data_IF_433856591799
#
_entry.id   IF_433856591799
#
_cell.length_a   1.000
_cell.length_b   1.000
_cell.length_c   1.000
_cell.angle_alpha   90.00
_cell.angle_beta   90.00
_cell.angle_gamma   90.00
#
_symmetry.space_group_name_H-M   'P 1'
#
loop_
_entity.id
_entity.type
_entity.pdbx_description
1 polymer ?
#
# COMPACT_ATOMS: atom_id res chain seq x y z
N UNK A 1 -39.49 16.45 -8.60
CA UNK A 1 -38.90 14.90 -8.12
C UNK A 1 -37.67 14.78 -8.19
N UNK A 2 -36.18 15.68 -8.14
CA UNK A 2 -34.84 15.46 -8.55
C UNK A 2 -34.35 14.11 -7.66
N UNK A 3 -33.72 12.98 -8.19
CA UNK A 3 -33.17 11.73 -7.38
C UNK A 3 -32.13 11.86 -7.26
N UNK A 4 -31.47 11.93 -5.50
CA UNK A 4 -30.33 12.40 -4.80
C UNK A 4 -29.15 11.51 -5.83
N UNK A 5 -28.59 12.54 -6.00
CA UNK A 5 -26.64 11.97 -6.67
C UNK A 5 -26.23 11.35 -5.38
N UNK A 6 -25.75 9.79 -6.07
CA UNK A 6 -24.93 9.77 -4.75
C UNK A 6 -24.05 10.54 -4.12
N UNK A 7 -24.16 11.09 -2.97
CA UNK A 7 -23.50 12.18 -2.01
C UNK A 7 -22.04 11.02 -1.77
N UNK A 8 -21.15 11.62 -2.41
CA UNK A 8 -19.91 10.66 -2.56
C UNK A 8 -19.41 11.46 -0.57
N UNK A 9 -19.44 10.63 0.40
CA UNK A 9 -19.65 10.87 1.58
C UNK A 9 -18.63 12.13 2.21
N UNK A 10 -18.64 13.01 3.11
CA UNK A 10 -17.56 14.29 3.70
C UNK A 10 -16.21 13.45 4.51
N UNK A 11 -15.88 12.12 3.96
CA UNK A 11 -14.49 12.34 4.52
C UNK A 11 -13.50 11.53 3.43
N UNK A 12 -11.86 12.65 3.78
CA UNK A 12 -11.31 12.39 2.76
C UNK A 12 -10.73 11.15 2.19
N UNK A 13 -10.48 9.65 2.92
CA UNK A 13 -10.87 8.68 2.59
C UNK A 13 -11.41 7.72 1.52
N UNK A 14 -12.90 8.63 1.33
CA UNK A 14 -13.29 8.51 -0.26
C UNK A 14 -12.80 9.18 -0.99
N UNK A 15 -12.32 9.97 -1.09
CA UNK A 15 -12.02 10.38 -2.11
C UNK A 15 -10.43 9.75 -2.70
N UNK A 16 -9.61 9.02 -1.87
CA UNK A 16 -8.38 8.23 -2.03
C UNK A 16 -9.35 7.35 -3.31
N UNK A 17 -10.22 6.50 -2.39
CA UNK A 17 -10.60 5.17 -3.43
C UNK A 17 -11.60 5.73 -4.36
N UNK A 18 -11.68 6.55 -4.73
CA UNK A 18 -13.00 7.24 -5.96
C UNK A 18 -11.79 7.40 -6.61
N UNK A 19 -10.61 8.08 -6.54
CA UNK A 19 -9.56 8.28 -7.28
C UNK A 19 -8.58 7.04 -7.66
N UNK A 20 -8.34 5.91 -7.41
CA UNK A 20 -7.79 4.64 -7.76
C UNK A 20 -9.14 4.09 -8.40
N UNK A 21 -10.23 4.31 -7.96
CA UNK A 21 -11.30 3.55 -8.53
C UNK A 21 -11.40 4.31 -10.42
N UNK A 22 -11.48 5.86 -10.62
CA UNK A 22 -10.86 6.29 -11.72
C UNK A 22 -10.04 5.60 -12.46
N UNK A 23 -9.02 5.85 -11.87
CA UNK A 23 -7.71 5.03 -12.39
C UNK A 23 -7.91 3.28 -12.84
N UNK A 24 -8.30 2.89 -12.50
CA UNK A 24 -8.85 1.38 -12.70
C UNK A 24 -10.05 1.03 -13.89
N UNK A 25 -11.14 2.09 -13.85
CA UNK A 25 -11.63 2.28 -15.14
C UNK A 25 -11.36 3.09 -16.25
N UNK A 26 -10.21 4.07 -16.31
CA UNK A 26 -9.34 4.62 -17.48
C UNK A 26 -8.73 3.19 -18.03
N UNK A 27 -8.22 3.40 -19.43
CA UNK A 27 -7.32 2.82 -20.14
C UNK A 27 -5.71 3.04 -19.60
N UNK A 28 -5.73 3.75 -18.79
CA UNK A 28 -4.57 4.27 -17.91
C UNK A 28 -3.36 3.18 -17.10
N UNK A 29 -4.17 2.35 -16.68
CA UNK A 29 -3.92 1.06 -16.26
C UNK A 29 -4.10 -0.09 -15.78
N UNK A 30 -3.29 -0.93 -16.50
CA UNK A 30 -4.42 -2.53 -16.39
C UNK A 30 -3.99 -3.31 -15.16
N UNK A 31 -3.40 -2.99 -14.15
CA UNK A 31 -3.31 -3.77 -12.58
C UNK A 31 -3.98 -2.49 -11.40
N UNK A 32 -4.50 -3.23 -10.88
CA UNK A 32 -4.75 -2.64 -9.37
C UNK A 32 -4.15 -1.71 -8.58
N UNK A 33 -2.76 -2.19 -8.38
CA UNK A 33 -1.62 -1.32 -8.15
C UNK A 33 -1.09 -0.28 -8.91
N UNK A 34 -1.08 -0.46 -10.36
CA UNK A 34 -0.83 0.81 -10.85
C UNK A 34 -1.87 1.95 -10.99
N UNK A 35 -3.38 1.53 -10.53
CA UNK A 35 -4.25 2.54 -10.30
C UNK A 35 -4.32 3.06 -8.89
N UNK A 36 -3.47 2.48 -8.24
CA UNK A 36 -2.74 3.32 -6.99
C UNK A 36 -1.52 4.20 -7.28
N UNK A 37 -0.61 3.59 -8.04
CA UNK A 37 0.15 4.54 -8.11
C UNK A 37 -0.03 5.47 -9.36
N UNK A 38 -0.98 5.87 -9.63
CA UNK A 38 -1.94 6.90 -11.19
C UNK A 38 -2.39 7.67 -9.73
N UNK A 39 -3.17 7.38 -9.22
CA UNK A 39 -4.01 7.99 -8.31
C UNK A 39 -3.35 8.64 -7.27
N UNK A 40 -1.88 7.86 -6.91
CA UNK A 40 -1.18 9.24 -5.74
C UNK A 40 -0.90 10.43 -6.52
N UNK A 41 -0.47 10.27 -7.70
CA UNK A 41 0.11 11.85 -8.63
C UNK A 41 -0.86 12.98 -8.18
N UNK A 42 -2.00 12.45 -7.94
CA UNK A 42 -3.37 13.59 -7.78
C UNK A 42 -3.64 13.83 -6.60
N UNK A 43 -3.43 13.22 -5.32
CA UNK A 43 -3.85 12.93 -4.01
C UNK A 43 -2.43 13.54 -3.32
N UNK A 44 -3.33 14.66 -2.51
CA UNK A 44 -2.28 15.58 -1.55
C UNK A 44 -2.57 15.33 0.36
N UNK A 45 -1.85 15.65 0.72
CA UNK A 45 -2.37 15.37 2.15
C UNK A 45 -1.51 13.80 2.55
N UNK A 46 -1.51 13.22 3.47
CA UNK A 46 -0.90 12.40 4.05
C UNK A 46 -2.01 11.34 4.65
N UNK A 47 -1.54 10.03 3.83
CA UNK A 47 -2.38 9.26 4.04
C UNK A 47 -1.63 7.90 4.35
N UNK A 48 -2.14 6.53 4.74
CA UNK A 48 -1.73 5.00 4.90
C UNK A 48 -3.13 4.33 4.59
N UNK A 49 -3.24 3.55 3.95
CA UNK A 49 -4.67 3.26 3.89
C UNK A 49 -4.14 1.62 3.35
N UNK A 50 -5.18 0.49 3.55
CA UNK A 50 -5.65 -0.68 3.08
C UNK A 50 -6.97 -0.73 2.19
N UNK A 51 -6.65 -1.55 0.74
CA UNK A 51 -7.36 -1.76 -0.03
C UNK A 51 -7.50 -3.40 -0.47
N UNK A 52 -8.98 -3.72 -0.83
CA UNK A 52 -9.29 -4.57 -1.72
C UNK A 52 -10.05 -4.35 -2.91
N UNK A 53 -9.81 -5.21 -4.05
CA UNK A 53 -10.84 -5.62 -5.12
C UNK A 53 -11.62 -6.91 -5.08
N UNK A 54 -12.65 -6.24 -4.42
CA UNK A 54 -13.73 -7.28 -4.35
C UNK A 54 -13.98 -7.93 -5.22
N UNK A 55 -13.88 -7.06 -6.37
CA UNK A 55 -14.03 -8.06 -7.96
C UNK A 55 -12.48 -8.94 -8.22
N UNK A 56 -11.80 -9.02 -7.82
CA UNK A 56 -10.47 -9.76 -7.94
C UNK A 56 -10.54 -10.02 -6.51
N UNK A 57 -11.04 -10.65 -5.77
CA UNK A 57 -10.64 -11.08 -4.15
C UNK A 57 -9.19 -11.78 -4.47
N UNK A 58 -8.51 -11.91 -3.54
CA UNK A 58 -6.71 -12.63 -4.04
C UNK A 58 -6.03 -11.69 -3.73
N UNK A 59 -5.76 -9.90 -3.26
CA UNK A 59 -4.82 -9.37 -2.90
C UNK A 59 -5.20 -8.39 -2.10
N UNK A 60 -5.00 -8.03 -1.14
CA UNK A 60 -4.66 -6.83 -0.16
C UNK A 60 -3.70 -5.87 -0.78
N UNK A 61 -4.29 -4.57 -0.33
CA UNK A 61 -3.13 -3.25 -0.92
C UNK A 61 -2.49 -2.95 0.26
N UNK A 62 -1.84 -3.06 0.94
CA UNK A 62 -1.35 -1.80 1.84
C UNK A 62 -0.64 -0.73 1.51
N UNK A 63 -0.76 0.96 1.37
CA UNK A 63 -0.16 1.79 0.71
C UNK A 63 -0.09 3.30 2.09
N UNK A 64 0.97 4.04 1.44
CA UNK A 64 1.21 4.87 2.16
C UNK A 64 2.18 6.01 1.42
N UNK A 65 1.70 7.14 1.46
CA UNK A 65 2.30 8.22 1.53
C UNK A 65 3.63 9.45 2.06
N UNK A 66 3.31 8.95 3.27
CA UNK A 66 4.47 9.56 4.31
C UNK A 66 4.41 8.54 5.51
N UNK A 67 3.00 7.84 6.02
CA UNK A 67 3.61 6.82 7.34
C UNK A 67 3.80 5.60 7.32
N UNK A 68 4.54 5.23 8.09
CA UNK A 68 5.21 3.66 7.57
C UNK A 68 3.79 2.45 8.23
N UNK A 69 3.33 1.66 7.20
CA UNK A 69 1.99 1.09 8.09
C UNK A 69 3.37 -0.66 8.32
N UNK A 70 3.15 -1.23 9.52
CA UNK A 70 3.69 -1.97 10.02
C UNK A 70 2.62 -3.11 9.63
N UNK A 71 3.09 -4.58 9.15
CA UNK A 71 2.39 -5.72 9.06
C UNK A 71 2.89 -6.48 9.06
N UNK A 72 2.07 -7.78 9.77
CA UNK A 72 2.14 -9.26 9.89
C UNK A 72 1.81 -9.98 9.00
N UNK A 73 2.34 -10.41 8.40
CA UNK A 73 1.72 -11.85 7.22
C UNK A 73 1.67 -13.23 7.91
N UNK A 74 1.19 -14.23 8.03
CA UNK A 74 1.38 -15.79 8.27
C UNK A 74 0.66 -16.26 6.96
N UNK A 75 1.85 -17.01 6.27
CA UNK A 75 1.19 -17.68 4.73
C UNK A 75 1.12 -19.02 5.33
N UNK A 76 0.77 -19.36 6.89
CA UNK A 76 -0.04 -20.51 7.62
C UNK A 76 -1.14 -20.28 7.54
N UNK A 77 -1.79 -19.27 7.78
CA UNK A 77 -3.01 -19.26 8.50
C UNK A 77 -3.70 -17.88 6.96
N UNK A 78 -2.98 -17.89 6.26
CA UNK A 78 -3.46 -16.59 4.94
C UNK A 78 -3.78 -15.42 5.85
N UNK A 79 -3.11 -15.02 7.06
CA UNK A 79 -3.32 -13.89 7.67
C UNK A 79 -2.77 -12.56 7.73
N UNK A 80 -3.25 -11.60 7.33
CA UNK A 80 -2.57 -10.18 7.38
C UNK A 80 -3.22 -9.69 8.51
N UNK A 81 -2.33 -9.10 9.42
CA UNK A 81 -2.16 -7.72 10.53
C UNK A 81 -1.83 -6.48 10.10
N UNK A 82 -1.95 -5.41 10.06
CA UNK A 82 -1.31 -4.41 9.97
C UNK A 82 -2.08 -3.19 10.58
N UNK A 83 -1.09 -2.19 11.29
CA UNK A 83 -1.03 -1.19 12.04
C UNK A 83 -0.24 -0.13 11.64
N UNK A 84 -0.67 1.26 11.45
CA UNK A 84 0.33 2.56 11.41
C UNK A 84 1.10 2.80 12.92
N UNK A 85 1.08 2.44 13.88
CA UNK A 85 1.63 1.93 15.14
C UNK A 85 2.24 0.50 15.39
N UNK A 86 3.63 0.42 15.81
CA UNK A 86 4.23 -0.67 15.99
C UNK A 86 3.43 -1.50 17.51
N UNK A 87 3.26 -0.93 18.12
CA UNK A 87 2.61 -1.08 19.46
C UNK A 87 1.85 -1.44 19.59
N UNK A 88 0.46 -0.84 19.06
CA UNK A 88 -0.66 -2.15 18.26
C UNK A 88 -0.65 -3.11 17.76
N UNK A 89 0.37 -2.92 16.32
CA UNK A 89 0.39 -4.72 15.99
C UNK A 89 0.93 -5.70 17.01
N UNK A 90 2.17 -5.26 17.73
CA UNK A 90 2.81 -5.92 18.55
C UNK A 90 1.50 -6.83 19.76
N UNK A 91 0.76 -5.66 20.24
CA UNK A 91 -0.27 -5.88 20.71
C UNK A 91 -0.98 -6.63 20.49
N UNK A 92 -1.37 -6.44 19.53
CA UNK A 92 -2.66 -7.40 18.66
C UNK A 92 -2.72 -8.69 18.26
N UNK A 93 -0.93 -9.27 18.34
CA UNK A 93 -0.09 -10.04 17.85
C UNK A 93 -0.18 -11.13 19.09
N UNK A 94 0.47 -10.30 20.22
CA UNK A 94 0.42 -11.12 21.14
C UNK A 94 -1.08 -10.84 22.45
N UNK A 95 -1.95 -10.72 21.57
CA UNK A 95 -3.27 -11.35 22.16
C UNK A 95 -4.05 -12.46 21.46
N UNK A 96 -3.73 -11.91 19.80
CA UNK A 96 -3.83 -13.38 19.17
C UNK A 96 -3.04 -14.34 19.40
N UNK A 97 -1.96 -14.87 20.60
CA UNK A 97 -0.98 -15.99 20.80
C UNK A 97 -0.08 -16.29 19.70
N UNK A 98 0.49 -15.47 19.05
CA UNK A 98 1.48 -15.24 18.27
C UNK A 98 2.55 -14.86 19.60
N UNK A 99 3.39 -15.50 18.34
CA UNK A 99 5.33 -14.80 19.31
C UNK A 99 5.77 -13.71 18.56
N UNK A 100 5.80 -13.00 18.90
CA UNK A 100 6.36 -11.72 18.05
C UNK A 100 7.98 -11.62 18.77
N UNK A 101 8.62 -11.53 17.86
CA UNK A 101 10.25 -11.37 17.97
C UNK A 101 10.43 -9.58 17.84
N UNK A 102 11.47 -9.70 18.85
CA UNK A 102 11.67 -8.45 19.18
C UNK A 102 12.45 -7.29 18.30
N UNK A 103 12.96 -8.44 17.07
CA UNK A 103 13.34 -7.73 15.64
C UNK A 103 12.40 -7.92 14.74
N UNK A 104 11.63 -8.07 14.80
CA UNK A 104 10.21 -7.96 14.11
C UNK A 104 9.99 -6.54 13.82
N UNK A 105 10.63 -6.24 12.09
CA UNK A 105 10.00 -4.53 11.83
C UNK A 105 9.74 -4.79 10.29
N UNK A 106 8.85 -5.63 10.23
CA UNK A 106 8.64 -5.71 8.34
C UNK A 106 6.84 -4.22 8.53
N UNK A 107 7.99 -3.48 7.70
CA UNK A 107 7.08 -2.22 7.04
C UNK A 107 6.51 -1.96 5.85
N UNK A 108 5.46 -1.12 5.67
CA UNK A 108 5.59 -0.51 4.05
C UNK A 108 5.78 0.50 4.50
N UNK A 109 7.42 1.26 3.89
CA UNK A 109 7.40 2.63 4.17
C UNK A 109 6.71 3.61 3.76
N UNK A 110 7.50 5.14 3.64
CA UNK A 110 6.83 6.02 3.42
C UNK A 110 6.98 6.19 1.59
N UNK A 111 6.01 6.52 0.96
CA UNK A 111 5.80 6.89 -0.46
C UNK A 111 5.67 5.35 -1.44
N UNK A 112 5.36 4.28 -0.71
CA UNK A 112 5.41 3.29 -1.10
C UNK A 112 4.38 2.23 -0.86
N UNK A 113 4.07 1.12 -1.27
CA UNK A 113 2.68 0.01 -1.20
C UNK A 113 3.45 -1.38 -0.95
N UNK A 114 3.32 -2.19 -0.50
CA UNK A 114 2.69 -3.96 -0.74
C UNK A 114 1.67 -4.03 -1.26
N UNK A 115 1.63 -5.19 -2.29
CA UNK A 115 0.74 -5.88 -2.49
C UNK A 115 1.29 -7.45 -2.01
N UNK A 116 0.25 -7.51 -1.39
CA UNK A 116 0.03 -9.32 -0.81
C UNK A 116 -0.65 -10.18 -1.55
N UNK A 117 -0.64 -11.14 -2.07
CA UNK A 117 -1.54 -12.14 -3.14
C UNK A 117 -1.79 -13.03 -1.72
N UNK A 118 -2.94 -13.29 -1.06
CA UNK A 118 -3.67 -14.36 -0.17
C UNK A 118 -3.03 -15.06 -0.69
N UNK A 119 -3.64 -15.59 -1.59
CA UNK A 119 -3.30 -17.33 -2.36
C UNK A 119 -1.98 -18.52 -2.48
N UNK A 120 -1.24 -16.94 -2.82
CA UNK A 120 0.24 -17.68 -3.33
C UNK A 120 1.56 -16.77 -2.11
N UNK A 121 1.09 -16.53 -1.12
CA UNK A 121 1.98 -15.83 -0.32
C UNK A 121 3.05 -14.73 -1.24
N UNK A 122 2.56 -14.39 -2.08
CA UNK A 122 3.38 -13.48 -2.70
C UNK A 122 3.51 -12.09 -2.16
N UNK A 123 4.25 -11.68 -1.22
CA UNK A 123 4.83 -10.27 -1.45
C UNK A 123 5.69 -9.09 -2.60
N UNK A 124 4.96 -8.31 -2.96
CA UNK A 124 5.19 -7.43 -3.95
C UNK A 124 4.59 -6.12 -3.53
N UNK A 125 6.48 -5.31 -3.14
CA UNK A 125 6.85 -4.24 -2.82
C UNK A 125 6.32 -3.09 -4.27
N UNK A 126 5.84 -1.91 -3.94
CA UNK A 126 5.58 -1.30 -5.73
C UNK A 126 6.17 0.29 -4.74
N UNK A 127 6.66 1.39 -5.50
CA UNK A 127 6.80 3.07 -5.56
C UNK A 127 5.11 3.55 -5.98
N UNK A 128 5.44 4.69 -4.48
CA UNK A 128 3.91 5.57 -4.77
C UNK A 128 4.65 7.28 -5.83
N UNK A 129 4.35 7.89 -6.61
CA UNK A 129 4.88 8.71 -7.39
C UNK A 129 5.22 9.66 -6.47
N UNK A 130 6.38 10.01 -6.06
CA UNK A 130 6.91 10.80 -5.04
C UNK A 130 6.67 12.17 -6.29
N UNK A 131 6.55 13.40 -4.98
CA UNK A 131 6.80 14.53 -5.76
C UNK A 131 7.92 14.79 -6.23
N UNK A 132 7.45 15.19 -7.51
CA UNK A 132 8.09 15.53 -9.19
C UNK A 132 9.52 16.24 -8.68
N UNK A 133 10.34 14.99 -8.38
CA UNK A 133 11.89 15.66 -9.23
C UNK A 133 11.52 16.06 -9.90
N UNK A 134 11.68 17.37 -10.47
CA UNK A 134 12.39 18.01 -11.55
C UNK A 134 13.46 17.91 -11.56
N UNK A 135 14.63 16.72 -11.96
CA UNK A 135 15.74 16.79 -12.54
C UNK A 135 15.88 17.03 -13.58
N UNK A 136 15.83 18.25 -14.27
CA UNK A 136 16.68 18.66 -15.42
C UNK A 136 18.06 17.22 -15.33
N UNK A 137 17.93 15.80 -16.28
CA UNK A 137 18.71 14.94 -16.66
C UNK A 137 19.92 15.77 -17.23
N UNK A 138 21.05 16.26 -15.93
CA UNK A 138 22.46 16.28 -16.93
C UNK A 138 23.36 15.29 -16.32
N UNK A 139 23.09 14.06 -17.48
CA UNK A 139 23.32 12.68 -17.73
C UNK A 139 24.44 12.58 -16.25
N UNK A 140 23.74 11.57 -15.10
CA UNK A 140 24.59 10.38 -14.55
C UNK A 140 23.84 9.63 -13.57
N UNK A 141 23.92 8.39 -14.12
CA UNK A 141 23.05 6.77 -13.58
C UNK A 141 23.50 7.29 -11.89
N UNK A 142 23.15 7.67 -11.02
CA UNK A 142 22.99 6.94 -9.78
C UNK A 142 22.35 5.68 -9.52
N UNK A 143 23.58 4.80 -9.24
CA UNK A 143 23.35 3.29 -9.09
C UNK A 143 22.65 3.41 -7.94
N UNK A 144 21.15 2.99 -7.45
CA UNK A 144 21.03 2.95 -6.25
C UNK A 144 21.23 1.45 -6.02
N UNK A 145 21.86 1.04 -4.68
CA UNK A 145 22.52 -0.08 -4.19
C UNK A 145 21.18 -0.81 -3.87
N UNK A 146 20.47 -1.66 -4.35
CA UNK A 146 20.09 -3.35 -4.02
C UNK A 146 21.01 -3.92 -3.10
N UNK A 147 21.12 -3.75 -1.99
CA UNK A 147 21.98 -4.69 -1.07
C UNK A 147 21.75 -6.06 -1.68
N UNK A 148 22.69 -6.90 -2.19
CA UNK A 148 22.90 -8.21 -2.56
C UNK A 148 22.35 -9.01 -1.83
N UNK A 149 21.76 -9.68 -1.58
CA UNK A 149 21.86 -10.77 -0.66
C UNK A 149 21.92 -12.42 -1.04
N UNK A 150 23.40 -12.67 -0.41
CA UNK A 150 23.69 -13.46 -1.33
C UNK A 150 22.92 -14.73 -0.56
N UNK A 151 22.83 -16.23 -0.79
CA UNK A 151 22.44 -17.19 -0.56
C UNK A 151 23.53 -17.39 0.16
N UNK A 152 23.55 -17.86 1.54
CA UNK A 152 24.65 -18.95 2.04
C UNK A 152 23.83 -19.32 3.39
#
# INVERSE_FOLDING_TARGET
SGKSVWQIGDVDSEIIFYMVGKQLRSSSSTTFEGSIVEASKELEGTYACAAVDLWRPGYIMLFTNQQEIFYYYSPSLNQVIFSTDFNILRGALECAGFTVLDNYKNSVPPHSGLRINADSAKLRPFLLASEKTTEKVTGKIIQGRFGHMEAG
#
